data_IF_943255711684
#
_entry.id   IF_943255711684
#
_cell.length_a   1.000
_cell.length_b   1.000
_cell.length_c   1.000
_cell.angle_alpha   90.00
_cell.angle_beta   90.00
_cell.angle_gamma   90.00
#
_symmetry.space_group_name_H-M   'P 1'
#
loop_
_entity.id
_entity.type
_entity.pdbx_description
1 polymer ?
#
# COMPACT_ATOMS: atom_id res chain seq x y z
N UNK A 1 11.63 7.19 3.41
CA UNK A 1 10.17 7.14 4.31
C UNK A 1 8.77 6.53 3.51
N UNK A 2 8.65 7.21 2.94
CA UNK A 2 7.30 6.74 1.81
C UNK A 2 7.66 5.66 1.01
N UNK A 3 9.03 5.59 0.45
CA UNK A 3 9.39 4.28 -0.13
C UNK A 3 9.55 2.88 0.61
N UNK A 4 9.99 2.84 2.38
CA UNK A 4 9.27 1.81 2.90
C UNK A 4 8.46 1.33 2.85
N UNK A 5 6.96 2.51 2.99
CA UNK A 5 6.02 2.03 3.08
C UNK A 5 5.28 1.58 1.62
N UNK A 6 5.74 1.79 0.72
CA UNK A 6 5.54 1.52 -0.78
C UNK A 6 6.10 0.48 -0.94
N UNK A 7 7.24 -0.15 -0.42
CA UNK A 7 7.55 -1.73 -0.96
C UNK A 7 7.04 -2.51 0.06
N UNK A 8 6.20 -2.41 1.03
CA UNK A 8 5.76 -3.33 1.68
C UNK A 8 4.47 -3.67 1.53
N UNK A 9 3.99 -2.33 1.58
CA UNK A 9 2.19 -2.03 1.57
C UNK A 9 1.41 -2.99 0.16
N UNK A 10 2.20 -2.75 -0.87
CA UNK A 10 1.14 -3.17 -2.12
C UNK A 10 1.68 -4.89 -2.14
N UNK A 11 2.85 -5.56 -1.52
CA UNK A 11 2.57 -6.83 -1.49
C UNK A 11 1.81 -7.57 -0.15
N UNK A 12 1.67 -6.45 0.87
CA UNK A 12 0.44 -6.68 1.94
C UNK A 12 -1.10 -6.83 1.49
N UNK A 13 -1.09 -5.70 0.62
CA UNK A 13 -2.58 -5.13 0.18
C UNK A 13 -2.93 -6.01 -0.81
N UNK A 14 -2.62 -5.87 -1.93
CA UNK A 14 -3.32 -6.27 -3.38
C UNK A 14 -2.68 -7.50 -3.67
N UNK A 15 -1.41 -8.02 -3.35
CA UNK A 15 -0.93 -9.76 -3.79
C UNK A 15 -1.65 -10.54 -3.53
N UNK A 16 -2.62 -10.77 -1.97
CA UNK A 16 -3.56 -11.82 -1.71
C UNK A 16 -4.84 -12.06 -2.60
N UNK A 17 -5.12 -10.65 -3.62
CA UNK A 17 -6.11 -10.44 -4.10
C UNK A 17 -6.10 -10.54 -5.47
N UNK A 18 -4.89 -11.08 -6.13
CA UNK A 18 -4.09 -10.69 -7.33
C UNK A 18 -4.86 -12.30 -8.06
N UNK A 19 -5.55 -12.05 -9.10
CA UNK A 19 -5.67 -13.73 -9.63
C UNK A 19 -5.41 -13.76 -11.13
N UNK A 20 -4.34 -12.56 -11.39
CA UNK A 20 -3.23 -12.94 -12.75
C UNK A 20 -1.81 -13.07 -12.41
N UNK A 21 -1.12 -14.09 -12.85
CA UNK A 21 -0.08 -13.93 -12.75
C UNK A 21 1.38 -13.17 -13.17
N UNK A 22 0.22 -12.84 -14.02
CA UNK A 22 1.24 -11.30 -15.02
C UNK A 22 1.27 -10.49 -13.56
N UNK A 23 -0.38 -9.75 -12.89
CA UNK A 23 -0.19 -8.47 -12.07
C UNK A 23 0.41 -9.17 -10.92
N UNK A 24 0.65 -10.02 -10.63
CA UNK A 24 1.16 -10.88 -9.14
C UNK A 24 2.66 -10.28 -9.75
N UNK A 25 2.90 -11.22 -10.23
CA UNK A 25 4.67 -10.64 -10.88
C UNK A 25 4.95 -8.70 -11.22
N UNK A 26 4.22 -8.16 -11.53
CA UNK A 26 3.84 -7.01 -11.32
C UNK A 26 4.09 -6.00 -9.84
N UNK A 27 3.24 -6.41 -9.10
CA UNK A 27 3.52 -6.08 -7.60
C UNK A 27 4.75 -6.72 -7.17
N UNK A 28 4.93 -7.69 -7.24
CA UNK A 28 6.89 -8.08 -6.66
C UNK A 28 7.59 -7.10 -7.43
N UNK A 29 7.56 -6.86 -8.46
CA UNK A 29 8.50 -6.21 -9.43
C UNK A 29 8.76 -4.44 -8.46
N UNK A 30 7.53 -4.03 -8.25
CA UNK A 30 6.98 -3.16 -7.69
C UNK A 30 7.58 -2.98 -6.29
N UNK A 31 7.63 -3.95 -5.55
CA UNK A 31 8.06 -3.84 -4.16
C UNK A 31 9.09 -4.05 -4.04
N UNK A 32 10.01 -4.88 -5.09
CA UNK A 32 11.48 -4.78 -5.03
C UNK A 32 12.38 -3.04 -5.64
N UNK A 33 11.52 -2.41 -6.33
CA UNK A 33 11.97 -1.18 -7.35
C UNK A 33 11.86 -0.34 -6.12
N UNK A 34 10.58 0.09 -5.28
CA UNK A 34 10.57 0.82 -4.01
C UNK A 34 12.08 0.51 -2.66
N UNK A 35 12.07 -0.48 -2.66
CA UNK A 35 13.13 -1.05 -1.75
C UNK A 35 14.24 -0.87 -1.87
N UNK A 36 14.91 -0.72 -3.78
CA UNK A 36 16.15 0.09 -4.05
C UNK A 36 15.70 1.07 -4.26
N UNK A 37 15.00 2.17 -4.39
CA UNK A 37 14.58 3.30 -3.75
C UNK A 37 15.29 3.88 -2.55
N UNK A 38 14.31 2.88 -1.49
CA UNK A 38 14.77 3.66 -0.29
C UNK A 38 16.11 3.42 0.04
N UNK A 39 16.90 1.87 -0.20
CA UNK A 39 17.92 1.90 0.05
C UNK A 39 19.14 2.83 -0.58
N UNK A 40 18.76 3.60 -1.89
CA UNK A 40 19.51 4.64 -2.55
C UNK A 40 19.13 5.77 -2.12
N UNK A 41 18.24 6.40 -1.01
CA UNK A 41 18.32 7.67 -0.97
C UNK A 41 18.67 7.17 0.58
N UNK A 42 18.41 6.34 1.09
CA UNK A 42 19.97 6.40 2.45
C UNK A 42 21.16 6.20 1.83
N UNK A 43 21.66 5.62 1.14
CA UNK A 43 22.67 5.74 0.45
C UNK A 43 23.46 7.22 0.37
N UNK A 44 22.76 7.63 -0.71
CA UNK A 44 22.81 9.37 -1.22
C UNK A 44 22.79 9.67 0.51
N UNK A 45 21.92 10.07 1.63
CA UNK A 45 22.44 10.61 2.41
C UNK A 45 23.31 10.44 3.72
N UNK A 46 23.79 9.36 3.57
CA UNK A 46 24.84 8.32 4.68
C UNK A 46 26.56 8.97 3.68
N UNK A 47 26.41 9.59 2.22
CA UNK A 47 27.59 10.03 1.81
C UNK A 47 27.88 11.52 1.38
N UNK A 48 26.57 12.38 1.79
CA UNK A 48 26.28 13.62 1.40
C UNK A 48 26.16 14.50 2.36
N UNK A 49 25.40 14.01 3.64
CA UNK A 49 25.85 14.81 4.91
C UNK A 49 26.49 14.40 5.91
N UNK A 50 27.57 14.90 6.23
CA UNK A 50 28.25 14.60 7.51
C UNK A 50 27.55 14.01 8.97
N UNK A 51 26.51 14.18 9.14
CA UNK A 51 25.69 13.69 10.59
C UNK A 51 24.31 13.31 9.35
N UNK A 52 24.36 11.71 9.61
CA UNK A 52 22.75 11.55 8.32
C UNK A 52 22.21 11.58 9.66
N UNK A 53 22.09 11.29 10.89
CA UNK A 53 20.75 11.03 12.08
C UNK A 53 20.42 12.43 12.11
N UNK A 54 20.91 13.39 11.99
CA UNK A 54 20.05 14.40 11.56
C UNK A 54 19.11 15.10 10.90
N UNK A 55 19.22 14.16 9.76
CA UNK A 55 18.25 14.27 8.68
C UNK A 55 17.29 13.35 8.84
N UNK A 56 17.85 12.08 9.50
CA UNK A 56 16.42 11.17 9.62
C UNK A 56 15.89 11.57 10.95
N UNK A 57 16.04 12.71 11.87
CA UNK A 57 15.69 12.65 12.94
C UNK A 57 14.68 13.60 12.34
N UNK A 58 15.00 14.84 11.78
CA UNK A 58 14.26 15.91 10.87
C UNK A 58 12.71 15.22 10.11
N UNK A 59 13.28 14.01 9.26
CA UNK A 59 12.44 13.34 8.08
C UNK A 59 11.11 13.27 9.46
N UNK A 60 11.08 12.80 10.34
CA UNK A 60 10.68 11.72 11.41
C UNK A 60 9.76 13.29 12.37
N UNK A 61 10.13 14.26 12.38
CA UNK A 61 9.47 15.17 12.97
C UNK A 61 8.79 16.57 11.68
N UNK A 62 8.76 16.39 10.60
CA UNK A 62 7.50 17.34 9.91
C UNK A 62 6.34 16.41 9.72
N UNK A 63 5.80 17.15 10.67
CA UNK A 63 4.26 16.98 10.37
C UNK A 63 3.76 16.86 9.03
N UNK A 64 4.46 17.31 7.48
CA UNK A 64 3.46 17.40 6.60
C UNK A 64 4.15 16.04 5.89
N UNK A 65 5.11 15.38 6.23
CA UNK A 65 5.88 13.84 5.90
C UNK A 65 5.18 13.13 6.31
N UNK A 66 4.80 13.44 7.67
CA UNK A 66 3.61 12.22 8.40
C UNK A 66 2.29 12.28 7.99
N UNK A 67 1.79 13.52 7.60
CA UNK A 67 0.78 13.52 7.17
C UNK A 67 0.67 12.89 6.04
N UNK A 68 1.40 13.07 5.05
CA UNK A 68 1.57 11.65 4.07
C UNK A 68 1.19 10.26 4.03
N UNK A 69 2.36 10.56 4.99
CA UNK A 69 2.70 8.98 5.42
C UNK A 69 1.09 8.34 5.70
N UNK A 70 0.61 8.94 6.79
CA UNK A 70 -0.92 8.97 7.08
C UNK A 70 -2.04 8.73 6.16
N UNK A 71 -2.08 9.34 5.59
CA UNK A 71 -2.71 8.94 3.87
C UNK A 71 -2.74 8.04 3.47
N UNK A 72 -1.70 7.82 3.03
CA UNK A 72 -1.40 6.55 2.01
C UNK A 72 -1.44 4.86 2.96
N UNK A 73 -1.45 5.05 4.04
CA UNK A 73 -1.15 4.16 5.08
C UNK A 73 -2.27 3.85 5.74
N UNK A 74 -3.27 4.90 5.51
CA UNK A 74 -4.99 4.96 6.21
C UNK A 74 -5.88 4.39 4.30
N UNK A 75 -5.37 4.31 3.69
CA UNK A 75 -6.14 4.27 2.43
C UNK A 75 -5.89 2.59 2.53
N UNK A 76 -4.78 1.91 2.72
CA UNK A 76 -4.36 0.60 2.63
C UNK A 76 -4.99 0.11 3.75
N UNK A 77 -4.63 0.36 4.78
CA UNK A 77 -5.21 0.02 6.03
C UNK A 77 -6.77 -0.37 5.79
N UNK A 78 -7.64 1.04 5.38
CA UNK A 78 -8.55 0.64 4.97
C UNK A 78 -8.98 -0.52 3.79
N UNK A 79 -8.47 -0.47 2.80
CA UNK A 79 -8.84 -1.73 2.27
C UNK A 79 -8.46 -3.05 2.67
N UNK A 80 -7.44 -3.40 3.34
CA UNK A 80 -6.73 -4.46 4.29
C UNK A 80 -7.81 -5.12 5.21
N UNK A 81 -8.56 -3.82 5.39
CA UNK A 81 -9.45 -4.32 6.78
C UNK A 81 -10.82 -4.81 6.37
N UNK A 82 -11.28 -4.08 5.55
CA UNK A 82 -12.56 -4.23 4.78
C UNK A 82 -12.67 -5.88 3.95
N UNK A 83 -11.47 -6.22 2.83
CA UNK A 83 -10.93 -7.44 2.34
C UNK A 83 -11.05 -8.40 3.66
N UNK A 84 -10.43 -8.48 4.44
CA UNK A 84 -9.86 -9.27 5.43
C UNK A 84 -11.80 -9.68 6.11
N UNK A 85 -12.15 -8.74 6.43
CA UNK A 85 -13.53 -8.76 6.73
C UNK A 85 -14.84 -9.76 6.00
N UNK A 86 -14.22 -9.33 4.41
CA UNK A 86 -15.37 -9.86 3.97
C UNK A 86 -14.79 -11.45 3.45
N UNK A 87 -13.26 -11.61 3.53
CA UNK A 87 -12.92 -13.47 3.09
C UNK A 87 -13.69 -13.85 4.84
N UNK A 88 -13.26 -13.26 5.72
CA UNK A 88 -13.63 -14.04 7.18
C UNK A 88 -15.08 -14.63 7.27
N UNK A 89 -15.86 -13.11 7.12
CA UNK A 89 -17.25 -13.39 6.82
C UNK A 89 -18.06 -14.28 5.75
N UNK A 90 -17.10 -14.59 4.54
CA UNK A 90 -18.07 -15.79 3.48
C UNK A 90 -17.35 -16.82 3.42
N UNK A 91 -15.78 -17.42 3.76
CA UNK A 91 -15.09 -18.33 3.42
C UNK A 91 -16.17 -19.80 3.91
N UNK A 92 -17.38 -19.82 4.69
CA UNK A 92 -18.00 -21.05 5.19
C UNK A 92 -19.26 -20.92 4.59
N UNK A 93 -19.97 -19.72 3.89
CA UNK A 93 -21.11 -19.42 3.20
C UNK A 93 -20.82 -20.20 1.66
N UNK A 94 -21.81 -21.41 1.20
CA UNK A 94 -21.69 -22.07 0.26
C UNK A 94 -22.33 -21.53 -1.05
N UNK A 95 -22.72 -20.24 -0.58
CA UNK A 95 -24.13 -19.38 -1.50
C UNK A 95 -23.81 -17.89 -1.25
N UNK A 96 -22.85 -17.91 -1.14
CA UNK A 96 -22.41 -16.00 -1.00
C UNK A 96 -22.31 -15.30 -2.42
N UNK A 97 -22.11 -16.29 -3.22
CA UNK A 97 -21.71 -15.63 -4.75
C UNK A 97 -22.93 -15.46 -5.25
N UNK A 98 -24.24 -15.69 -5.01
CA UNK A 98 -25.70 -15.60 -5.67
C UNK A 98 -26.39 -14.50 -4.65
N UNK A 99 -25.98 -14.45 -3.92
CA UNK A 99 -26.85 -13.36 -2.42
C UNK A 99 -26.43 -12.06 -2.87
N UNK A 100 -27.54 -11.43 -3.14
CA UNK A 100 -27.78 -9.83 -3.46
C UNK A 100 -26.15 -9.27 -2.36
N UNK A 101 -26.73 -8.99 -1.10
CA UNK A 101 -25.84 -8.58 0.18
C UNK A 101 -24.42 -9.08 -0.70
N UNK A 102 -23.91 -10.25 -1.03
CA UNK A 102 -22.47 -10.74 -1.35
C UNK A 102 -22.13 -9.91 -3.11
N UNK A 103 -22.98 -9.31 -3.10
CA UNK A 103 -22.69 -8.49 -4.82
C UNK A 103 -22.09 -6.84 -4.38
N UNK A 104 -23.37 -6.22 -3.22
CA UNK A 104 -22.55 -5.40 -2.38
C UNK A 104 -21.53 -5.02 -1.93
N UNK A 105 -21.06 -6.00 -1.13
CA UNK A 105 -20.07 -5.86 -0.36
C UNK A 105 -19.10 -6.28 -1.61
N UNK A 106 -19.28 -7.01 -2.51
CA UNK A 106 -18.03 -7.21 -3.78
C UNK A 106 -17.71 -5.79 -4.34
N UNK A 107 -19.15 -4.93 -4.34
CA UNK A 107 -18.54 -3.66 -4.95
C UNK A 107 -18.05 -2.32 -3.90
N UNK A 108 -18.22 -2.67 -3.09
CA UNK A 108 -17.02 -1.79 -1.97
C UNK A 108 -16.41 -2.29 -1.99
N UNK A 109 -15.75 -3.60 -1.60
CA UNK A 109 -14.44 -3.76 -1.97
C UNK A 109 -13.52 -3.24 -3.07
N UNK A 110 -14.30 -3.74 -4.46
CA UNK A 110 -13.47 -3.37 -5.94
C UNK A 110 -13.57 -1.79 -5.86
N UNK A 111 -14.18 -0.76 -4.86
CA UNK A 111 -14.17 0.91 -4.83
C UNK A 111 -13.27 1.30 -3.76
N UNK A 112 -13.16 0.26 -2.86
CA UNK A 112 -11.86 0.48 -2.11
C UNK A 112 -10.49 0.24 -2.54
N UNK A 113 -10.43 -0.75 -3.10
CA UNK A 113 -9.17 -0.94 -4.25
C UNK A 113 -9.12 0.08 -4.73
N UNK A 114 -9.74 0.12 -5.60
CA UNK A 114 -9.69 1.46 -6.70
C UNK A 114 -9.12 2.72 -6.09
N UNK A 115 -9.68 3.19 -4.90
CA UNK A 115 -9.25 4.06 -4.48
C UNK A 115 -7.72 4.15 -3.58
N UNK A 116 -7.88 3.15 -3.32
CA UNK A 116 -6.25 3.14 -2.90
C UNK A 116 -5.11 2.28 -3.34
N UNK A 117 -5.73 2.13 -4.69
CA UNK A 117 -4.76 2.04 -6.17
C UNK A 117 -4.71 3.67 -6.88
N UNK A 118 -5.44 4.32 -7.05
CA UNK A 118 -5.49 5.41 -7.16
C UNK A 118 -4.65 6.58 -6.07
N UNK A 119 -4.78 6.60 -5.20
CA UNK A 119 -3.91 6.93 -3.86
C UNK A 119 -2.83 6.84 -3.99
N UNK A 120 -2.35 5.76 -4.22
CA UNK A 120 -0.74 5.34 -4.93
C UNK A 120 0.05 6.33 -5.87
N UNK A 121 -1.29 6.34 -6.92
CA UNK A 121 -0.59 6.92 -8.43
C UNK A 121 -0.93 8.41 -8.03
N UNK A 122 -1.56 8.90 -7.44
CA UNK A 122 -1.48 10.46 -6.83
C UNK A 122 -0.18 10.53 -6.15
N UNK A 123 -0.07 9.68 -5.35
CA UNK A 123 1.24 10.17 -4.46
C UNK A 123 2.19 10.08 -5.38
N UNK A 124 2.49 9.29 -6.01
CA UNK A 124 3.87 8.40 -7.32
C UNK A 124 3.48 9.63 -8.24
N UNK A 125 2.48 10.09 -8.81
CA UNK A 125 2.99 10.81 -10.26
C UNK A 125 2.60 12.67 -9.92
N UNK A 126 2.58 12.96 -8.74
CA UNK A 126 2.11 14.14 -8.11
C UNK A 126 3.92 14.85 -7.74
N UNK A 127 4.39 14.22 -7.36
CA UNK A 127 6.04 14.43 -6.95
C UNK A 127 6.86 15.30 -7.34
#
# INVERSE_FOLDING_TARGET
MLDSVQGRAPGMAFLPYCSLPELEACMEVWSFMEMIHSRSYTYVIKNVYSDPSDVFDKILSDDRILDRASSVTESYDTFINEAHQYDTSNWWRPDWRDSTSGAWEQKEIKRKLYRAVTNVNILEGIR
#
